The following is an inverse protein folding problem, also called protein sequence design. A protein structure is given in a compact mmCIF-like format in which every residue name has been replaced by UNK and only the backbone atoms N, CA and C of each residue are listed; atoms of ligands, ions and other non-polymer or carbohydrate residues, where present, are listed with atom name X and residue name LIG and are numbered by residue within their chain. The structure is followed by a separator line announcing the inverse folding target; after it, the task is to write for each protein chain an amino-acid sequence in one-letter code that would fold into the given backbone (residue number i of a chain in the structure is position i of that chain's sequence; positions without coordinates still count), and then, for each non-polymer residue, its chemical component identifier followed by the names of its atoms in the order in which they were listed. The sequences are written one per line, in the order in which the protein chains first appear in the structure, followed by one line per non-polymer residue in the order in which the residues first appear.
data_IF_745075437307
#
_entry.id   IF_745075437307
#
_cell.length_a   1.000
_cell.length_b   1.000
_cell.length_c   1.000
_cell.angle_alpha   90.00
_cell.angle_beta   90.00
_cell.angle_gamma   90.00
#
_symmetry.space_group_name_H-M   'P 1'
#
loop_
_entity.id
_entity.type
_entity.pdbx_description
1 polymer ?
#
# COMPACT_ATOMS: atom_id res chain seq x y z
N UNK A 1 -4.86 -26.08 -2.59
CA UNK A 1 -3.37 -26.21 -3.02
C UNK A 1 -2.25 -27.09 -2.57
N UNK A 2 -1.70 -27.39 -3.38
CA UNK A 2 -0.53 -28.75 -2.71
C UNK A 2 0.63 -27.45 -1.95
N UNK A 3 1.31 -27.74 -0.82
CA UNK A 3 2.45 -26.84 -0.88
C UNK A 3 3.56 -27.33 -1.92
N UNK A 4 3.84 -26.00 -2.66
CA UNK A 4 4.67 -26.45 -3.48
C UNK A 4 4.50 -25.59 -5.26
N UNK A 5 2.93 -25.34 -5.43
CA UNK A 5 2.35 -25.15 -6.51
C UNK A 5 1.79 -23.17 -6.35
N UNK A 6 3.06 -22.41 -7.22
CA UNK A 6 2.67 -21.55 -7.51
C UNK A 6 1.20 -20.66 -8.04
N UNK A 7 0.57 -19.77 -7.50
CA UNK A 7 -0.99 -19.23 -8.10
C UNK A 7 -1.31 -19.19 -9.50
N UNK A 8 -0.05 -19.21 -9.97
CA UNK A 8 0.02 -18.64 -11.62
C UNK A 8 0.07 -20.36 -12.54
N UNK A 9 0.59 -21.28 -11.76
CA UNK A 9 -0.02 -22.41 -12.26
C UNK A 9 -1.13 -23.03 -12.00
N UNK A 10 -2.42 -22.68 -11.51
CA UNK A 10 -3.36 -22.77 -11.39
C UNK A 10 -4.01 -22.73 -13.02
N UNK A 11 -4.97 -24.07 -13.18
CA UNK A 11 -5.55 -24.07 -14.55
C UNK A 11 -6.69 -22.89 -14.46
N UNK A 12 -7.19 -22.29 -13.01
CA UNK A 12 -8.04 -21.11 -12.90
C UNK A 12 -7.75 -19.71 -13.01
N UNK A 13 -6.27 -19.59 -13.20
CA UNK A 13 -5.31 -18.64 -13.32
C UNK A 13 -6.00 -17.73 -14.87
N UNK A 14 -5.64 -16.63 -14.93
CA UNK A 14 -6.32 -15.32 -13.69
C UNK A 14 -8.01 -15.51 -13.59
N UNK A 15 -8.81 -16.30 -14.35
CA UNK A 15 -9.96 -16.39 -14.26
C UNK A 15 -10.94 -17.31 -12.93
N UNK A 16 -10.33 -16.88 -11.85
CA UNK A 16 -11.05 -17.61 -10.93
C UNK A 16 -12.00 -17.69 -10.37
N UNK A 17 -12.80 -19.03 -10.16
CA UNK A 17 -14.27 -19.40 -9.47
C UNK A 17 -14.28 -19.31 -8.21
N UNK A 18 -15.25 -18.41 -7.74
CA UNK A 18 -15.60 -18.36 -6.33
C UNK A 18 -17.30 -18.38 -6.13
N UNK A 19 -17.48 -18.56 -5.12
CA UNK A 19 -18.85 -18.68 -4.22
C UNK A 19 -19.11 -17.55 -3.60
N UNK A 20 -20.07 -16.37 -4.34
CA UNK A 20 -20.63 -14.97 -3.95
C UNK A 20 -21.37 -15.64 -2.57
N UNK A 21 -22.35 -16.53 -2.44
CA UNK A 21 -22.76 -16.66 -1.36
C UNK A 21 -21.93 -16.79 -0.09
N UNK A 22 -20.88 -16.91 -0.53
CA UNK A 22 -19.77 -17.39 1.17
C UNK A 22 -19.38 -16.09 0.99
N UNK A 23 -19.26 -14.84 0.03
CA UNK A 23 -18.44 -13.96 0.51
C UNK A 23 -18.89 -12.47 0.31
N UNK A 24 -20.62 -13.16 0.39
CA UNK A 24 -21.47 -11.59 0.61
C UNK A 24 -21.23 -10.90 1.87
N UNK A 25 -21.33 -11.67 3.26
CA UNK A 25 -21.39 -11.25 4.49
C UNK A 25 -19.92 -10.71 4.15
N UNK A 26 -18.73 -11.35 4.08
CA UNK A 26 -17.27 -10.68 4.84
C UNK A 26 -17.14 -9.65 2.95
N UNK A 27 -17.83 -9.73 2.22
CA UNK A 27 -17.81 -8.13 1.09
C UNK A 27 -18.51 -7.12 1.97
N UNK A 28 -19.66 -7.31 2.18
CA UNK A 28 -20.31 -6.28 3.19
C UNK A 28 -20.17 -5.76 4.15
N UNK A 29 -19.45 -6.48 4.76
CA UNK A 29 -18.47 -5.87 6.18
C UNK A 29 -17.36 -4.81 5.54
N UNK A 30 -16.77 -5.36 4.99
CA UNK A 30 -15.42 -4.69 4.32
C UNK A 30 -16.18 -3.44 3.77
N UNK A 31 -17.09 -3.28 2.88
CA UNK A 31 -17.19 -2.17 1.92
C UNK A 31 -18.35 -1.25 2.94
N UNK A 32 -18.77 -1.78 3.85
CA UNK A 32 -19.31 -0.89 5.25
C UNK A 32 -18.08 0.20 5.98
N UNK A 33 -17.17 -1.27 6.71
CA UNK A 33 -16.19 -0.56 7.30
C UNK A 33 -15.18 0.48 6.66
N UNK A 34 -14.80 0.55 4.88
CA UNK A 34 -14.43 1.49 3.60
C UNK A 34 -14.81 3.08 4.04
N UNK A 35 -15.84 2.45 3.66
CA UNK A 35 -16.83 3.96 4.06
C UNK A 35 -17.29 4.96 5.32
N UNK A 36 -17.61 4.03 6.57
CA UNK A 36 -17.14 4.42 7.37
C UNK A 36 -15.73 5.46 7.71
N UNK A 37 -14.66 4.58 7.14
CA UNK A 37 -13.63 5.50 7.21
C UNK A 37 -13.44 6.53 6.64
N UNK A 38 -13.93 6.45 5.51
CA UNK A 38 -13.99 7.42 4.14
C UNK A 38 -14.82 8.09 4.29
N UNK A 39 -16.32 8.67 5.08
CA UNK A 39 -17.00 9.55 5.88
C UNK A 39 -16.15 10.16 7.07
N UNK A 40 -15.19 9.48 7.98
CA UNK A 40 -14.64 9.70 9.21
C UNK A 40 -13.34 11.04 8.39
N UNK A 41 -12.69 10.37 7.32
CA UNK A 41 -11.74 10.58 6.66
C UNK A 41 -12.44 12.34 6.01
N UNK A 42 -13.29 12.00 5.17
CA UNK A 42 -14.10 13.47 4.80
C UNK A 42 -14.55 14.91 5.89
N UNK A 43 -14.57 14.22 6.89
CA UNK A 43 -15.20 15.28 8.16
C UNK A 43 -13.64 15.91 9.05
N UNK A 44 -12.62 14.87 8.57
CA UNK A 44 -11.18 15.63 9.38
C UNK A 44 -10.82 16.46 8.22
N UNK A 45 -9.64 17.91 8.95
CA UNK A 45 -8.99 18.81 7.99
C UNK A 45 -7.70 18.14 7.23
N UNK A 46 -7.32 18.86 6.22
CA UNK A 46 -6.31 18.33 5.20
C UNK A 46 -5.22 17.65 5.80
N UNK A 47 -4.91 18.82 6.91
CA UNK A 47 -3.70 17.99 7.58
C UNK A 47 -3.69 16.74 8.79
N UNK A 48 -4.22 16.51 9.18
CA UNK A 48 -4.94 15.49 9.47
C UNK A 48 -4.60 13.75 8.56
N UNK A 49 -5.54 13.73 7.44
CA UNK A 49 -5.34 12.93 6.49
C UNK A 49 -3.97 13.11 5.87
N UNK A 50 -3.30 14.13 6.13
CA UNK A 50 -2.01 13.96 4.80
C UNK A 50 -0.87 13.41 6.18
N UNK A 51 -1.35 13.66 7.82
CA UNK A 51 -0.46 12.94 8.72
C UNK A 51 -0.71 11.00 8.18
N UNK A 52 -2.10 10.87 8.41
CA UNK A 52 -2.33 9.38 8.48
C UNK A 52 -2.08 8.62 7.50
N UNK A 53 -2.14 9.72 6.08
CA UNK A 53 -1.47 9.08 5.18
C UNK A 53 -0.06 9.07 4.85
N UNK A 54 0.42 9.43 5.63
CA UNK A 54 1.65 10.04 5.76
C UNK A 54 2.24 8.43 6.37
N UNK A 55 1.26 7.77 7.56
CA UNK A 55 1.71 6.79 8.44
C UNK A 55 1.87 5.54 8.08
N UNK A 56 0.54 5.71 7.13
CA UNK A 56 -0.12 4.08 6.97
C UNK A 56 0.69 3.76 5.20
N UNK A 57 1.06 5.25 4.48
CA UNK A 57 2.24 4.68 3.64
C UNK A 57 3.34 4.59 4.00
N UNK A 58 4.51 4.66 5.32
CA UNK A 58 5.43 4.28 5.79
C UNK A 58 5.09 3.27 6.38
N UNK A 59 4.32 2.32 7.51
CA UNK A 59 3.93 0.92 7.43
C UNK A 59 4.21 0.36 6.10
N UNK A 60 3.11 0.45 5.44
CA UNK A 60 3.66 -0.33 4.09
C UNK A 60 4.37 -0.32 3.58
N UNK A 61 5.38 0.11 3.09
CA UNK A 61 6.44 0.07 2.83
C UNK A 61 7.51 -0.44 3.85
N UNK A 62 7.53 -0.54 4.89
CA UNK A 62 8.55 -1.07 5.56
C UNK A 62 8.05 -2.32 5.33
N UNK A 63 6.04 -2.77 6.15
CA UNK A 63 5.94 -4.49 6.23
C UNK A 63 6.07 -5.02 5.05
N UNK A 64 6.22 -4.08 3.52
CA UNK A 64 6.30 -5.05 2.35
C UNK A 64 7.60 -5.54 2.31
N UNK A 65 8.31 -4.46 2.27
CA UNK A 65 10.20 -4.61 2.51
C UNK A 65 10.50 -5.98 3.52
N UNK A 66 9.76 -5.87 4.02
CA UNK A 66 10.29 -6.91 5.57
C UNK A 66 9.72 -8.28 4.80
N UNK A 67 9.05 -8.69 4.04
CA UNK A 67 8.09 -9.67 3.56
C UNK A 67 9.43 -10.49 3.06
N UNK A 68 10.28 -9.53 1.80
CA UNK A 68 11.49 -9.19 1.27
C UNK A 68 12.61 -10.08 1.66
N UNK A 69 12.75 -9.76 3.45
CA UNK A 69 13.75 -9.80 3.88
C UNK A 69 14.63 -8.76 4.25
N UNK A 70 13.80 -7.28 3.90
CA UNK A 70 14.58 -6.38 3.78
C UNK A 70 14.25 -5.50 5.31
N UNK A 71 15.26 -4.93 6.12
CA UNK A 71 14.95 -3.78 7.06
C UNK A 71 15.16 -2.89 6.70
N UNK A 72 14.32 -1.60 6.85
CA UNK A 72 14.53 -0.72 6.29
C UNK A 72 14.50 0.44 7.73
N UNK A 73 15.20 1.61 7.97
CA UNK A 73 15.08 2.93 9.13
C UNK A 73 13.52 3.26 8.70
N UNK A 74 12.90 3.08 9.56
CA UNK A 74 11.48 3.77 9.70
C UNK A 74 11.77 5.35 9.66
N UNK A 75 12.52 5.22 9.91
CA UNK A 75 12.39 7.29 9.98
C UNK A 75 12.90 8.13 8.76
N UNK A 76 13.90 7.29 8.17
CA UNK A 76 14.42 7.62 6.64
C UNK A 76 13.29 6.70 5.72
N UNK A 77 12.59 5.76 5.83
CA UNK A 77 11.26 6.00 5.15
C UNK A 77 10.52 6.73 5.56
N UNK A 78 10.00 7.19 6.69
CA UNK A 78 8.73 8.07 6.22
C UNK A 78 9.30 9.55 5.56
N UNK A 79 10.62 9.90 5.83
CA UNK A 79 11.27 11.21 5.94
C UNK A 79 11.25 11.21 3.97
N UNK A 80 11.47 9.90 3.34
CA UNK A 80 10.90 9.78 1.79
C UNK A 80 9.41 9.85 1.47
N UNK A 81 8.91 8.84 1.93
CA UNK A 81 7.32 9.67 1.98
C UNK A 81 6.91 10.53 1.70
N UNK A 82 7.38 11.51 3.30
CA UNK A 82 7.04 12.56 3.09
C UNK A 82 7.51 13.92 2.46
N UNK A 83 8.75 13.56 1.80
CA UNK A 83 8.93 14.46 0.76
C UNK A 83 7.95 14.24 -0.56
N UNK A 84 7.76 12.90 -0.61
CA UNK A 84 6.73 12.52 -1.82
C UNK A 84 5.24 12.88 -1.88
N UNK A 85 4.87 12.81 -0.74
CA UNK A 85 3.27 13.60 -0.19
C UNK A 85 3.44 15.35 0.02
N UNK A 86 4.46 15.87 -0.21
CA UNK A 86 4.75 17.17 -0.01
C UNK A 86 4.03 17.66 1.69
N UNK A 87 4.51 16.62 2.82
CA UNK A 87 4.10 17.18 3.89
C UNK A 87 4.97 17.55 4.78
N UNK A 88 5.20 18.76 5.58
CA UNK A 88 6.05 19.05 6.65
C UNK A 88 6.17 18.54 7.48
N UNK A 89 7.37 17.42 7.85
CA UNK A 89 7.27 16.83 9.24
C UNK A 89 8.57 17.56 9.92
N UNK A 90 9.38 18.79 9.49
CA UNK A 90 10.49 19.43 9.99
C UNK A 90 11.81 19.04 9.32
N UNK A 91 12.49 18.46 10.53
CA UNK A 91 13.65 17.91 9.67
C UNK A 91 13.91 16.36 9.24
N UNK A 92 14.17 16.44 8.14
CA UNK A 92 13.98 14.54 7.29
C UNK A 92 15.49 14.28 7.49
N UNK A 93 15.25 12.73 8.19
CA UNK A 93 16.20 11.83 8.31
C UNK A 93 16.99 11.83 6.78
N UNK A 94 18.32 11.44 6.40
CA UNK A 94 19.09 11.19 5.31
C UNK A 94 18.32 10.05 4.84
N UNK A 95 18.07 10.26 3.66
CA UNK A 95 17.25 8.64 2.70
C UNK A 95 18.25 8.14 1.31
N UNK A 96 18.90 7.32 1.21
CA UNK A 96 19.44 6.96 0.76
C UNK A 96 18.56 6.06 -1.03
N UNK A 97 19.53 6.24 -2.00
CA UNK A 97 18.86 5.92 -3.14
C UNK A 97 17.66 4.62 -3.26
N UNK A 98 18.57 3.56 -2.60
CA UNK A 98 17.49 2.49 -2.07
C UNK A 98 16.02 2.46 -1.58
N UNK A 99 15.99 3.28 -0.34
CA UNK A 99 14.50 3.73 -0.14
C UNK A 99 14.12 4.45 -0.73
N UNK A 100 14.41 5.51 -1.50
CA UNK A 100 14.16 6.49 -2.41
C UNK A 100 13.11 5.54 -3.55
N UNK A 101 14.07 4.32 -4.33
CA UNK A 101 13.38 3.46 -5.13
C UNK A 101 12.14 2.50 -4.43
N UNK A 102 12.19 1.84 -3.15
CA UNK A 102 10.87 1.28 -2.83
C UNK A 102 10.01 2.09 -2.65
N UNK A 103 10.62 3.58 -2.37
CA UNK A 103 8.86 4.73 -1.51
C UNK A 103 8.54 5.00 -2.97
N UNK A 104 9.01 4.33 -3.88
CA UNK A 104 8.23 5.02 -5.36
C UNK A 104 7.49 4.11 -6.00
N UNK A 105 8.11 3.14 -5.97
CA UNK A 105 7.66 1.35 -6.46
C UNK A 105 6.10 1.56 -5.40
N UNK A 106 5.90 1.65 -4.37
CA UNK A 106 5.20 1.33 -3.17
C UNK A 106 3.91 2.67 -3.64
N UNK A 107 4.37 3.67 -3.92
CA UNK A 107 3.74 5.18 -4.14
C UNK A 107 2.86 4.68 -5.64
N UNK A 108 3.63 4.37 -6.67
CA UNK A 108 3.35 4.01 -8.10
C UNK A 108 2.02 2.73 -7.93
N UNK A 109 2.77 1.73 -7.09
CA UNK A 109 1.48 0.91 -6.93
C UNK A 109 0.05 1.17 -6.18
N UNK A 110 0.33 1.85 -5.17
CA UNK A 110 -1.05 2.67 -4.36
C UNK A 110 -1.67 3.57 -5.44
N UNK A 111 -0.99 4.52 -5.69
CA UNK A 111 -1.65 5.48 -6.85
C UNK A 111 -2.33 5.18 -7.73
N UNK A 112 -1.36 4.47 -8.41
CA UNK A 112 -1.79 3.84 -10.28
C UNK A 112 -2.24 2.30 -9.97
N UNK A 113 -3.04 2.21 -9.14
CA UNK A 113 -3.41 0.41 -9.20
C UNK A 113 -4.53 0.13 -10.06
N UNK A 114 -5.30 1.15 -10.47
CA UNK A 114 -6.41 1.07 -11.62
C UNK A 114 -5.57 0.64 -13.35
N UNK A 115 -4.18 1.40 -13.36
CA UNK A 115 -3.55 1.48 -14.36
C UNK A 115 -2.53 0.29 -15.16
N UNK A 116 -2.98 0.03 -16.20
CA UNK A 116 -1.54 -1.02 -16.72
C UNK A 116 -0.23 -1.32 -16.26
N UNK A 117 0.29 -2.38 -15.56
CA UNK A 117 1.32 -2.46 -15.42
C UNK A 117 2.74 -2.12 -16.66
N UNK A 118 3.39 -1.19 -16.49
CA UNK A 118 4.34 -1.55 -17.73
C UNK A 118 5.63 -1.25 -17.51
N UNK A 119 6.78 -1.90 -18.40
CA UNK A 119 7.96 -1.40 -17.99
C UNK A 119 8.65 -0.21 -17.08
N UNK A 120 8.39 1.20 -17.64
CA UNK A 120 8.49 1.98 -16.77
C UNK A 120 8.11 2.05 -15.70
N UNK A 121 7.18 1.25 -15.03
CA UNK A 121 6.48 1.58 -13.71
C UNK A 121 7.15 0.25 -12.62
N UNK A 122 8.33 -0.63 -13.45
CA UNK A 122 9.16 -1.95 -12.51
C UNK A 122 10.37 -1.02 -12.66
#
# INVERSE_FOLDING_TARGET
MKYGEYIWQSPHWPNWHYDLATLAEPLSAVSRAQGLLLGRLADVGMALRDEASLAALTDDVVQTSAIEGETLNVASVRSSVARRLGVDIGALAPVDRHIDGIVDMVLDATGNAKSPLTSERL
#
